data_IF_162233052976
#
_entry.id   IF_162233052976
#
_cell.length_a   1.000
_cell.length_b   1.000
_cell.length_c   1.000
_cell.angle_alpha   90.00
_cell.angle_beta   90.00
_cell.angle_gamma   90.00
#
_symmetry.space_group_name_H-M   'P 1'
#
loop_
_entity.id
_entity.type
_entity.pdbx_description
1 polymer ?
#
# COMPACT_ATOMS: atom_id res chain seq x y z
N UNK A 1 10.33 -56.88 23.82
CA UNK A 1 10.72 -55.47 23.81
C UNK A 1 11.08 -54.60 22.45
N UNK A 2 11.51 -55.47 21.06
CA UNK A 2 11.88 -54.43 20.37
C UNK A 2 10.92 -53.88 19.65
N UNK A 3 9.52 -54.70 19.81
CA UNK A 3 8.39 -53.73 18.76
C UNK A 3 7.65 -52.70 19.78
N UNK A 4 8.45 -52.62 20.68
CA UNK A 4 7.93 -51.58 21.34
C UNK A 4 9.05 -50.21 21.14
N UNK A 5 10.29 -50.48 20.61
CA UNK A 5 11.01 -49.42 20.37
C UNK A 5 10.41 -48.88 19.10
N UNK A 6 10.15 -49.86 17.62
CA UNK A 6 9.78 -48.92 16.56
C UNK A 6 8.13 -48.36 17.23
N UNK A 7 7.51 -48.77 17.83
CA UNK A 7 6.11 -48.16 18.06
C UNK A 7 6.47 -46.45 18.34
N UNK A 8 7.66 -46.26 19.37
CA UNK A 8 7.77 -45.46 20.29
C UNK A 8 8.36 -44.33 19.14
N UNK A 9 9.33 -44.75 18.18
CA UNK A 9 9.55 -43.90 16.93
C UNK A 9 9.04 -43.24 16.21
N UNK A 10 7.98 -44.08 15.58
CA UNK A 10 7.11 -44.04 14.66
C UNK A 10 5.94 -42.67 15.32
N UNK A 11 5.45 -43.20 16.96
CA UNK A 11 4.81 -42.32 17.64
C UNK A 11 5.36 -40.91 17.82
N UNK A 12 7.19 -40.65 18.17
CA UNK A 12 7.36 -39.53 17.77
C UNK A 12 7.85 -38.39 16.79
N UNK A 13 7.83 -39.54 15.87
CA UNK A 13 7.60 -38.72 14.16
C UNK A 13 6.27 -37.81 13.64
N UNK A 14 5.32 -38.97 13.90
CA UNK A 14 4.19 -38.28 14.05
C UNK A 14 3.86 -37.43 14.25
N UNK A 15 3.91 -37.46 16.60
CA UNK A 15 4.52 -35.95 16.74
C UNK A 15 4.53 -34.51 16.23
N UNK A 16 6.26 -34.80 16.38
CA UNK A 16 7.25 -33.54 14.69
C UNK A 16 6.00 -33.32 14.16
N UNK A 17 5.60 -34.16 13.26
CA UNK A 17 4.86 -33.80 11.98
C UNK A 17 4.05 -32.58 12.48
N UNK A 18 2.93 -33.33 13.39
CA UNK A 18 1.61 -32.62 13.40
C UNK A 18 2.17 -31.15 14.42
N UNK A 19 3.60 -31.15 15.24
CA UNK A 19 3.76 -29.93 15.61
C UNK A 19 4.21 -29.23 14.27
N UNK A 20 4.88 -29.89 13.59
CA UNK A 20 5.10 -28.32 12.42
C UNK A 20 4.05 -28.54 11.76
N UNK A 21 3.24 -28.51 11.41
CA UNK A 21 1.51 -28.68 10.85
C UNK A 21 0.89 -27.63 11.53
N UNK A 22 0.79 -27.53 12.73
CA UNK A 22 0.50 -26.90 13.55
C UNK A 22 0.36 -25.23 13.35
N UNK A 23 2.49 -25.25 14.25
CA UNK A 23 2.76 -24.35 13.37
C UNK A 23 3.33 -23.47 12.27
N UNK A 24 2.71 -23.84 10.98
CA UNK A 24 2.79 -23.67 10.08
C UNK A 24 1.71 -23.30 9.14
N UNK A 25 0.63 -23.28 9.66
CA UNK A 25 -0.67 -22.57 10.05
C UNK A 25 -1.21 -21.66 11.10
N UNK A 26 -0.42 -20.79 12.20
CA UNK A 26 -0.52 -19.94 12.99
C UNK A 26 0.31 -18.58 12.99
N UNK A 27 -0.89 -17.76 12.71
CA UNK A 27 -0.28 -16.41 12.28
C UNK A 27 0.73 -15.52 13.09
N UNK A 28 1.51 -15.37 12.73
CA UNK A 28 2.40 -14.44 13.10
C UNK A 28 2.46 -13.28 13.33
N UNK A 29 2.90 -12.76 14.60
CA UNK A 29 2.47 -11.47 14.45
C UNK A 29 2.18 -10.34 13.55
N UNK A 30 1.57 -9.35 12.86
CA UNK A 30 1.33 -9.16 11.55
C UNK A 30 0.72 -9.42 10.66
N UNK A 31 0.33 -10.81 10.62
CA UNK A 31 -0.50 -11.37 9.31
C UNK A 31 -1.70 -11.50 9.89
N UNK A 32 -2.56 -10.64 10.81
CA UNK A 32 -3.70 -10.31 10.94
C UNK A 32 -4.23 -9.39 10.25
N UNK A 33 -5.63 -9.46 9.14
CA UNK A 33 -6.32 -8.55 8.41
C UNK A 33 -6.34 -7.25 9.72
N UNK A 34 -5.35 -5.88 9.15
CA UNK A 34 -5.37 -5.08 9.87
C UNK A 34 -6.97 -4.59 9.60
N UNK A 35 -7.34 -3.98 10.87
CA UNK A 35 -9.06 -3.36 10.78
C UNK A 35 -9.01 -2.37 9.46
N UNK A 36 -10.35 -2.55 9.19
CA UNK A 36 -10.55 -2.28 7.63
C UNK A 36 -10.19 -0.58 8.19
N UNK A 37 -8.79 0.56 7.53
CA UNK A 37 -8.94 1.59 7.89
C UNK A 37 -10.58 2.61 7.17
N UNK A 38 -10.48 3.37 8.54
CA UNK A 38 -11.75 4.72 8.14
C UNK A 38 -11.04 5.98 8.10
N UNK A 39 -11.18 6.21 7.30
CA UNK A 39 -10.65 8.19 7.21
C UNK A 39 -11.68 8.53 8.00
N UNK A 40 -11.07 9.71 8.44
CA UNK A 40 -11.45 10.44 9.19
C UNK A 40 -12.81 11.55 8.44
N UNK A 41 -13.83 11.89 8.79
CA UNK A 41 -14.92 12.42 8.26
C UNK A 41 -15.15 14.09 9.27
N UNK A 42 -15.58 14.97 8.31
CA UNK A 42 -16.00 16.16 8.75
C UNK A 42 -16.96 16.38 9.90
N UNK A 43 -18.05 16.68 10.22
CA UNK A 43 -18.83 17.75 10.64
C UNK A 43 -20.22 16.86 9.34
N UNK A 44 -19.65 17.43 8.11
CA UNK A 44 -20.66 17.49 7.05
C UNK A 44 -20.42 15.88 6.22
N UNK A 45 -19.82 15.47 7.00
CA UNK A 45 -19.80 13.63 6.15
C UNK A 45 -18.52 13.80 5.33
N UNK A 46 -18.18 14.86 5.13
CA UNK A 46 -16.94 14.55 3.31
C UNK A 46 -15.66 14.24 4.41
N UNK A 47 -14.78 13.68 3.37
CA UNK A 47 -13.28 13.43 3.70
C UNK A 47 -12.92 14.44 4.73
N UNK A 48 -11.96 13.94 5.36
CA UNK A 48 -11.53 15.21 6.42
C UNK A 48 -10.07 14.61 5.16
N UNK A 49 -9.25 15.83 4.86
CA UNK A 49 -8.17 16.01 4.42
C UNK A 49 -7.37 16.83 4.63
N UNK A 50 -6.61 17.00 5.75
CA UNK A 50 -6.13 17.97 6.60
C UNK A 50 -5.00 17.22 7.06
N UNK A 51 -3.70 17.33 6.17
CA UNK A 51 -2.66 17.09 6.33
C UNK A 51 -2.45 16.48 5.31
N UNK A 52 -2.95 16.37 4.40
CA UNK A 52 -2.65 15.72 2.62
C UNK A 52 -2.70 17.29 2.14
N UNK A 53 -1.05 17.54 2.05
CA UNK A 53 -0.67 18.57 1.36
C UNK A 53 0.36 18.99 -0.07
N UNK A 54 -0.13 17.42 -0.91
CA UNK A 54 0.19 17.31 -2.28
C UNK A 54 -1.33 17.44 -3.24
N UNK A 55 -1.08 18.61 -4.05
CA UNK A 55 -2.06 18.70 -5.09
C UNK A 55 -2.19 18.35 -6.32
N UNK A 56 -2.43 17.16 -6.50
CA UNK A 56 -1.92 16.26 -7.66
C UNK A 56 -2.69 16.60 -8.67
N UNK A 57 -2.14 17.89 -9.94
CA UNK A 57 -3.32 18.10 -11.00
C UNK A 57 -2.46 18.42 -12.51
N UNK A 58 -2.92 17.79 -13.29
CA UNK A 58 -1.89 18.29 -14.65
C UNK A 58 -0.84 19.41 -15.37
N UNK A 59 -1.48 20.63 -14.01
CA UNK A 59 -0.48 21.84 -14.11
C UNK A 59 0.70 21.19 -13.06
N UNK A 60 0.46 20.37 -12.28
CA UNK A 60 2.02 20.08 -11.59
C UNK A 60 2.89 18.78 -12.53
N UNK A 61 2.26 18.34 -13.30
CA UNK A 61 3.07 17.33 -14.28
C UNK A 61 3.15 17.77 -15.15
N UNK A 62 2.66 19.33 -15.55
CA UNK A 62 3.25 19.54 -16.55
C UNK A 62 4.18 21.19 -16.37
N UNK A 63 5.00 21.11 -15.75
CA UNK A 63 5.95 22.54 -15.75
C UNK A 63 6.69 21.64 -16.83
N UNK A 64 7.21 21.97 -17.60
CA UNK A 64 7.86 22.49 -18.83
C UNK A 64 8.96 23.98 -18.80
N UNK A 65 10.15 23.89 -18.60
CA UNK A 65 10.17 25.02 -18.73
C UNK A 65 10.60 25.92 -20.03
N UNK A 66 9.57 26.40 -19.85
CA UNK A 66 9.38 27.98 -21.00
C UNK A 66 10.48 28.76 -20.92
N UNK A 67 10.89 29.44 -21.90
CA UNK A 67 11.91 30.29 -22.40
C UNK A 67 11.03 31.61 -22.22
N UNK A 68 11.55 32.39 -21.22
CA UNK A 68 10.40 33.83 -21.50
C UNK A 68 10.77 34.42 -22.26
N UNK A 69 9.79 34.63 -23.24
CA UNK A 69 9.37 35.39 -24.70
C UNK A 69 9.12 37.04 -24.37
N UNK A 70 9.14 38.05 -25.20
CA UNK A 70 8.60 38.99 -24.79
C UNK A 70 6.91 38.74 -25.21
N UNK A 71 5.75 39.66 -24.36
CA UNK A 71 5.07 39.74 -24.49
C UNK A 71 4.82 40.03 -25.70
N UNK A 72 3.61 39.70 -26.72
CA UNK A 72 3.32 39.64 -28.22
C UNK A 72 2.49 41.32 -28.41
N UNK A 73 3.11 42.21 -29.18
CA UNK A 73 2.94 43.58 -29.45
C UNK A 73 1.38 43.37 -30.16
N UNK A 74 0.83 43.13 -29.30
CA UNK A 74 -0.74 43.21 -30.36
C UNK A 74 -1.30 44.26 -31.19
N UNK A 75 -0.41 45.63 -31.08
CA UNK A 75 -0.59 46.58 -31.28
C UNK A 75 -0.74 46.60 -33.30
N UNK A 76 0.14 45.94 -33.38
CA UNK A 76 0.52 45.68 -35.07
C UNK A 76 -0.35 44.67 -35.94
N UNK A 77 -1.36 44.05 -35.30
CA UNK A 77 -1.88 43.30 -35.90
C UNK A 77 -2.21 41.67 -36.47
N UNK A 78 -0.16 42.00 -36.43
CA UNK A 78 0.45 41.04 -37.22
C UNK A 78 0.29 39.13 -36.32
N UNK A 79 -0.23 39.21 -35.27
CA UNK A 79 -0.10 37.57 -34.62
C UNK A 79 -0.10 36.65 -35.04
N UNK A 80 -0.88 36.43 -36.60
CA UNK A 80 -1.73 35.47 -37.07
C UNK A 80 -1.68 35.33 -38.69
N UNK A 81 -0.43 36.24 -39.10
CA UNK A 81 0.14 35.53 -40.50
C UNK A 81 1.10 35.17 -40.46
#
# INVERSE_FOLDING_TARGET
MKYRLGAAVIATVAASVAVGFVLAGSPVAGQGQPAPYKAARTADGKPNLNGIWQANTTANFDLEPHAAKPSPVIAMGAAGA
#
